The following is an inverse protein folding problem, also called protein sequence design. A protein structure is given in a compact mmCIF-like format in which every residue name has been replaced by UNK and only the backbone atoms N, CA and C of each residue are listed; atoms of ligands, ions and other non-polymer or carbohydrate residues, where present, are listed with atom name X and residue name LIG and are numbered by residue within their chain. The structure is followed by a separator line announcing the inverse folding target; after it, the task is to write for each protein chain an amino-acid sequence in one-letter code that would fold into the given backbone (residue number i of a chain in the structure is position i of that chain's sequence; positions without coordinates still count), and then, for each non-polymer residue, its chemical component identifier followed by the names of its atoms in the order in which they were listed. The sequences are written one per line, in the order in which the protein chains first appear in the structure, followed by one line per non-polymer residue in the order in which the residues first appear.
data_IF_830085076567
#
_entry.id   IF_830085076567
#
_cell.length_a   1.000
_cell.length_b   1.000
_cell.length_c   1.000
_cell.angle_alpha   90.00
_cell.angle_beta   90.00
_cell.angle_gamma   90.00
#
_symmetry.space_group_name_H-M   'P 1'
#
loop_
_entity.id
_entity.type
_entity.pdbx_description
1 polymer ?
#
# COMPACT_ATOMS: atom_id res chain seq x y z
N UNK A 1 4.38 10.36 -13.80
CA UNK A 1 2.85 10.07 -13.13
C UNK A 1 3.17 9.52 -12.00
N UNK A 2 3.19 9.34 -10.78
CA UNK A 2 3.10 8.66 -9.46
C UNK A 2 2.65 7.34 -9.76
N UNK A 3 3.41 6.24 -9.28
CA UNK A 3 3.51 5.11 -8.88
C UNK A 3 3.18 4.42 -7.66
N UNK A 4 2.20 3.44 -7.70
CA UNK A 4 1.47 2.97 -6.62
C UNK A 4 1.82 1.07 -6.70
N UNK A 5 1.40 0.32 -5.89
CA UNK A 5 1.66 -0.85 -5.91
C UNK A 5 0.24 -1.62 -5.73
N UNK A 6 -0.58 -2.10 -6.84
CA UNK A 6 -1.83 -2.78 -7.03
C UNK A 6 -1.82 -3.85 -6.06
N UNK A 7 -2.73 -4.50 -5.54
CA UNK A 7 -3.32 -5.36 -4.54
C UNK A 7 -4.34 -6.08 -5.22
N UNK A 8 -4.62 -7.37 -4.92
CA UNK A 8 -5.60 -7.98 -4.88
C UNK A 8 -6.13 -8.00 -3.87
N UNK A 9 -7.85 -8.33 -3.66
CA UNK A 9 -8.65 -8.29 -2.74
C UNK A 9 -8.54 -9.05 -1.28
N UNK A 10 -7.35 -9.87 -1.60
CA UNK A 10 -6.54 -11.26 -0.88
C UNK A 10 -5.64 -10.54 -0.05
N UNK A 11 -5.06 -10.14 -0.95
CA UNK A 11 -3.66 -9.09 -0.49
C UNK A 11 -4.02 -8.01 0.41
N UNK A 12 -5.14 -7.22 0.24
CA UNK A 12 -5.72 -6.20 1.18
C UNK A 12 -6.16 -6.25 2.10
N UNK A 13 -6.95 -7.92 2.13
CA UNK A 13 -7.44 -8.16 3.46
C UNK A 13 -6.49 -9.19 4.36
N UNK A 14 -5.05 -9.20 3.70
CA UNK A 14 -3.83 -9.70 4.59
C UNK A 14 -3.23 -8.04 4.94
N UNK A 15 -3.24 -7.19 4.50
CA UNK A 15 -2.69 -6.12 5.04
C UNK A 15 -3.27 -5.30 5.98
N UNK A 16 -5.10 -5.50 5.85
CA UNK A 16 -5.91 -4.93 6.85
C UNK A 16 -5.33 -4.94 8.73
N UNK A 17 -5.01 -3.84 9.04
CA UNK A 17 -4.64 -3.93 10.34
C UNK A 17 -3.16 -4.61 10.30
N UNK A 18 -2.09 -4.46 9.80
CA UNK A 18 -1.06 -4.57 9.73
C UNK A 18 -0.13 -3.82 9.81
N UNK A 19 0.97 -3.30 10.02
CA UNK A 19 1.77 -2.32 10.76
C UNK A 19 3.32 -2.40 9.74
N UNK A 20 3.91 -1.55 8.68
CA UNK A 20 4.63 -1.49 8.06
C UNK A 20 6.09 -0.38 8.72
N UNK A 21 5.46 0.37 9.72
CA UNK A 21 5.55 1.62 10.02
C UNK A 21 7.04 1.57 12.07
N UNK A 22 7.93 2.33 12.28
CA UNK A 22 8.58 1.95 13.18
C UNK A 22 7.50 3.28 13.88
N UNK A 23 6.84 3.21 15.16
CA UNK A 23 5.65 3.34 15.27
C UNK A 23 4.00 2.88 15.11
N UNK A 24 4.08 1.80 14.20
CA UNK A 24 3.04 1.50 14.60
C UNK A 24 2.07 1.58 13.36
N UNK A 25 2.30 2.38 12.41
CA UNK A 25 1.61 3.12 11.20
C UNK A 25 1.40 1.72 9.96
N UNK A 26 -0.09 1.50 9.99
CA UNK A 26 -0.95 0.95 9.32
C UNK A 26 -0.57 0.97 8.30
N UNK A 27 -0.70 0.12 7.34
CA UNK A 27 -1.25 0.04 5.62
C UNK A 27 -2.17 0.16 5.60
N UNK A 28 -2.67 1.24 4.55
CA UNK A 28 -3.43 2.12 4.39
C UNK A 28 -3.81 1.23 2.70
N UNK A 29 -4.36 0.30 2.48
CA UNK A 29 -4.72 -0.12 1.15
C UNK A 29 -6.01 1.06 0.81
N UNK A 30 -6.50 1.53 -0.21
CA UNK A 30 -7.04 2.07 -0.90
C UNK A 30 -7.64 1.85 -2.66
N UNK A 31 -8.49 2.03 -2.67
CA UNK A 31 -9.64 1.90 -3.58
C UNK A 31 -9.60 3.12 -4.75
N UNK A 32 -8.66 2.93 -5.92
CA UNK A 32 -8.81 3.84 -7.00
C UNK A 32 -9.79 4.21 -8.11
N UNK A 33 -10.28 4.78 -8.86
CA UNK A 33 -10.99 5.39 -9.44
C UNK A 33 -11.47 4.28 -10.49
N UNK A 34 -10.74 3.09 -11.29
CA UNK A 34 -10.76 2.29 -11.50
C UNK A 34 -10.91 0.74 -11.53
N UNK A 35 -11.28 1.10 -10.10
CA UNK A 35 -11.63 -0.07 -9.00
C UNK A 35 -10.33 -0.68 -8.04
N UNK A 36 -8.93 -0.64 -8.65
CA UNK A 36 -8.14 -1.30 -8.60
C UNK A 36 -7.62 -0.80 -6.87
N UNK A 37 -7.28 -2.08 -6.31
CA UNK A 37 -6.81 -1.75 -4.65
C UNK A 37 -5.20 -1.66 -4.62
N UNK A 38 -4.82 -0.79 -3.65
CA UNK A 38 -3.55 -0.13 -3.98
C UNK A 38 -2.72 0.30 -2.30
N UNK A 39 -1.79 -0.02 -2.27
CA UNK A 39 -0.97 0.75 -1.42
C UNK A 39 0.11 1.65 -1.97
N UNK A 40 0.49 2.70 -1.60
CA UNK A 40 1.67 3.75 -1.87
C UNK A 40 3.45 2.97 -2.09
N UNK A 41 4.03 3.18 -2.61
CA UNK A 41 5.78 2.73 -2.69
C UNK A 41 6.09 3.29 -1.17
N UNK A 42 6.02 4.12 -0.86
CA UNK A 42 6.42 4.33 0.35
C UNK A 42 6.26 3.35 1.96
N UNK A 43 4.95 2.92 1.85
CA UNK A 43 4.53 1.92 2.48
C UNK A 43 5.25 0.44 2.31
N UNK A 44 5.88 0.39 0.89
CA UNK A 44 6.30 -0.76 0.78
C UNK A 44 7.56 -0.79 0.95
N UNK A 45 8.65 0.42 0.81
CA UNK A 45 9.65 0.65 1.13
C UNK A 45 9.84 0.91 2.66
N UNK A 46 8.87 1.48 3.83
CA UNK A 46 9.23 1.65 4.72
C UNK A 46 9.17 0.13 5.30
N UNK A 47 7.89 -0.61 5.16
CA UNK A 47 8.23 -2.20 5.25
C UNK A 47 9.66 -2.61 5.17
N UNK A 48 10.55 -2.78 3.93
CA UNK A 48 11.77 -3.24 3.97
C UNK A 48 12.64 -2.64 4.58
N UNK A 49 12.84 -1.45 5.13
CA UNK A 49 13.54 -0.60 6.01
C UNK A 49 13.69 -0.62 7.02
N UNK A 50 12.55 -1.15 7.62
CA UNK A 50 12.50 -1.25 9.23
C UNK A 50 12.64 -2.73 9.49
N UNK A 51 13.29 -3.83 8.86
CA UNK A 51 12.98 -4.69 8.66
C UNK A 51 14.44 -5.59 8.53
N UNK A 52 15.86 -4.88 8.19
CA UNK A 52 16.98 -5.20 8.50
C UNK A 52 16.74 -5.78 9.72
N UNK A 53 16.27 -5.62 10.95
CA UNK A 53 16.35 -5.98 12.37
C UNK A 53 14.90 -6.85 13.23
N UNK A 54 13.61 -6.23 13.19
CA UNK A 54 13.04 -6.28 14.18
C UNK A 54 11.50 -6.92 13.41
N UNK A 55 10.60 -6.60 12.28
CA UNK A 55 9.17 -6.90 11.83
C UNK A 55 10.06 -7.74 11.00
N UNK A 56 8.80 -9.28 10.62
CA UNK A 56 9.16 -9.63 9.62
C UNK A 56 7.92 -9.09 8.38
N UNK A 57 8.25 -8.52 7.72
CA UNK A 57 7.40 -7.99 6.25
C UNK A 57 7.53 -9.47 5.47
N UNK A 58 6.04 -9.26 4.78
CA UNK A 58 5.72 -9.76 3.87
C UNK A 58 6.62 -9.48 2.50
N UNK A 59 7.60 -10.52 1.79
CA UNK A 59 8.61 -10.50 0.97
C UNK A 59 7.64 -10.25 -0.70
N UNK A 60 6.66 -10.60 -0.58
CA UNK A 60 5.50 -10.63 -1.54
C UNK A 60 5.25 -8.96 -1.80
N UNK A 61 5.43 -8.28 -0.88
CA UNK A 61 4.97 -6.76 -1.24
C UNK A 61 6.03 -6.26 -2.69
N UNK A 62 7.33 -6.75 -2.32
CA UNK A 62 8.14 -6.25 -3.11
C UNK A 62 7.88 -6.91 -4.88
N UNK A 63 6.86 -8.34 -4.74
CA UNK A 63 6.44 -8.80 -6.16
C UNK A 63 5.15 -8.17 -6.76
N UNK A 64 4.60 -6.88 -6.10
CA UNK A 64 3.24 -6.70 -6.45
C UNK A 64 3.90 -5.69 -7.55
N UNK A 65 2.36 -5.48 -8.29
CA UNK A 65 3.32 -4.87 -9.77
C UNK A 65 3.06 -3.45 -10.06
N UNK A 66 3.27 -2.59 -10.07
CA UNK A 66 3.33 -1.26 -10.44
C UNK A 66 1.93 -0.69 -11.17
N UNK A 67 1.48 0.03 -10.90
CA UNK A 67 0.26 0.50 -11.94
C UNK A 67 0.68 2.36 -11.89
N UNK A 68 -0.17 3.06 -12.33
CA UNK A 68 -0.12 4.61 -12.36
C UNK A 68 -1.25 4.95 -11.36
N UNK A 69 -0.93 5.81 -10.34
CA UNK A 69 -1.87 6.54 -9.29
C UNK A 69 -2.99 6.83 -10.12
N UNK A 70 -4.19 6.35 -9.80
CA UNK A 70 -5.64 7.27 -10.07
C UNK A 70 -6.36 7.43 -9.40
N UNK A 71 -6.34 8.36 -8.31
CA UNK A 71 -7.46 8.73 -7.34
C UNK A 71 -8.69 9.06 -7.52
N UNK A 72 -9.41 8.66 -6.87
CA UNK A 72 -11.11 8.93 -6.97
C UNK A 72 -11.12 10.82 -6.56
N UNK A 73 -11.45 11.26 -7.48
CA UNK A 73 -11.41 13.06 -7.38
C UNK A 73 -12.69 12.84 -6.79
N UNK A 74 -13.13 13.53 -5.80
CA UNK A 74 -14.69 14.00 -5.54
C UNK A 74 -14.39 14.98 -5.20
N UNK A 75 -15.15 16.37 -6.04
CA UNK A 75 -15.46 17.32 -6.24
C UNK A 75 -15.96 17.91 -4.82
N UNK A 76 -16.18 17.91 -3.33
CA UNK A 76 -16.19 18.87 -2.57
C UNK A 76 -17.46 19.72 -3.21
N UNK A 77 -18.58 20.25 -3.08
CA UNK A 77 -19.25 21.24 -3.20
C UNK A 77 -18.31 22.00 -1.79
N UNK A 78 -18.40 23.31 -2.78
CA UNK A 78 -17.85 24.27 -2.15
C UNK A 78 -18.98 24.83 -0.84
#
# INVERSE_FOLDING_TARGET
MTKVRQLTLEQKNILEGKVWGFQGQLFNPQLDADGNWFISNEEVNGCTLQQAESIPCDAWLLTLPEIDYNPVVSERPF
#
